data_IF_129086047303
#
_entry.id   IF_129086047303
#
_cell.length_a   1.000
_cell.length_b   1.000
_cell.length_c   1.000
_cell.angle_alpha   90.00
_cell.angle_beta   90.00
_cell.angle_gamma   90.00
#
_symmetry.space_group_name_H-M   'P 1'
#
loop_
_entity.id
_entity.type
_entity.pdbx_description
1 polymer ?
#
# COMPACT_ATOMS: atom_id res chain seq x y z
N UNK A 1 -28.35 -18.09 -1.54
CA UNK A 1 -28.68 -16.68 -1.49
C UNK A 1 -28.07 -15.84 -2.52
N UNK A 2 -28.37 -14.94 -3.09
CA UNK A 2 -27.93 -14.35 -4.52
C UNK A 2 -27.67 -13.06 -4.00
N UNK A 3 -26.79 -12.75 -3.00
CA UNK A 3 -26.62 -11.48 -2.84
C UNK A 3 -25.10 -10.89 -3.62
N UNK A 4 -25.22 -10.72 -5.24
CA UNK A 4 -24.23 -10.34 -5.82
C UNK A 4 -23.41 -8.97 -5.53
N UNK A 5 -22.24 -8.69 -6.25
CA UNK A 5 -21.70 -7.47 -6.43
C UNK A 5 -22.08 -6.61 -7.63
N UNK A 6 -21.99 -5.24 -7.65
CA UNK A 6 -22.78 -4.50 -8.79
C UNK A 6 -21.45 -4.02 -9.08
N UNK A 7 -21.38 -3.58 -10.65
CA UNK A 7 -20.77 -2.89 -11.26
C UNK A 7 -21.53 -1.57 -12.05
N UNK A 8 -21.82 -1.01 -11.71
CA UNK A 8 -22.77 0.10 -12.43
C UNK A 8 -21.47 1.50 -13.05
N UNK A 9 -22.13 0.91 -14.21
CA UNK A 9 -21.54 1.97 -15.18
C UNK A 9 -22.37 3.21 -15.66
N UNK A 10 -22.56 4.81 -14.97
CA UNK A 10 -22.69 5.52 -15.69
C UNK A 10 -23.07 6.29 -16.61
N UNK A 11 -21.78 6.00 -17.23
CA UNK A 11 -21.39 6.49 -18.67
C UNK A 11 -21.39 5.45 -19.86
N UNK A 12 -22.66 4.59 -19.03
CA UNK A 12 -22.65 3.59 -20.36
C UNK A 12 -23.63 3.73 -21.86
N UNK A 13 -24.80 4.58 -21.57
CA UNK A 13 -25.67 4.83 -22.33
C UNK A 13 -25.66 6.42 -22.63
N UNK A 14 -25.53 6.96 -21.40
CA UNK A 14 -25.62 8.54 -21.70
C UNK A 14 -23.82 8.96 -21.34
N UNK A 15 -23.34 9.09 -23.27
CA UNK A 15 -21.68 9.63 -22.80
C UNK A 15 -21.51 10.97 -22.23
N UNK A 16 -20.64 10.73 -21.04
CA UNK A 16 -20.20 11.56 -19.91
C UNK A 16 -21.41 11.82 -18.80
N UNK A 17 -22.21 10.84 -18.85
CA UNK A 17 -22.80 11.00 -17.34
C UNK A 17 -21.93 10.42 -16.11
N UNK A 18 -22.03 11.30 -15.46
CA UNK A 18 -21.39 10.86 -14.11
C UNK A 18 -22.82 11.22 -12.70
N UNK A 19 -21.54 10.63 -11.69
CA UNK A 19 -22.76 11.25 -10.09
C UNK A 19 -21.42 11.67 -9.50
N UNK A 20 -21.53 12.88 -9.52
CA UNK A 20 -20.08 13.81 -8.28
C UNK A 20 -19.03 13.73 -8.82
N UNK A 21 -18.73 13.66 -10.25
CA UNK A 21 -17.34 13.13 -10.88
C UNK A 21 -16.75 11.71 -10.84
N UNK A 22 -17.93 10.94 -11.03
CA UNK A 22 -18.21 9.44 -11.15
C UNK A 22 -18.43 8.49 -11.87
N UNK A 23 -18.20 8.12 -12.83
CA UNK A 23 -18.64 7.43 -13.72
C UNK A 23 -19.22 5.92 -13.52
N UNK A 24 -18.58 5.94 -12.60
CA UNK A 24 -18.60 4.10 -12.19
C UNK A 24 -18.66 3.96 -10.53
N UNK A 25 -19.76 3.03 -9.73
CA UNK A 25 -20.15 2.50 -8.53
C UNK A 25 -19.86 1.38 -8.73
N UNK A 26 -19.03 1.32 -7.42
CA UNK A 26 -18.79 -0.51 -7.73
C UNK A 26 -19.39 -0.85 -5.82
N UNK A 27 -20.17 -2.22 -5.75
CA UNK A 27 -20.89 -2.04 -4.80
C UNK A 27 -20.45 -3.59 -4.65
N UNK A 28 -19.57 -3.95 -3.54
CA UNK A 28 -18.85 -5.09 -2.92
C UNK A 28 -20.36 -5.55 -2.01
N UNK A 29 -20.49 -7.04 -2.28
CA UNK A 29 -21.44 -7.71 -1.02
C UNK A 29 -21.02 -8.15 -0.18
N UNK A 30 -19.90 -7.64 0.56
CA UNK A 30 -19.35 -7.92 2.05
C UNK A 30 -18.88 -9.89 1.63
N UNK A 31 -18.78 -10.35 0.94
CA UNK A 31 -18.84 -11.95 1.06
C UNK A 31 -17.36 -12.13 1.92
N UNK A 32 -17.36 -13.02 2.43
CA UNK A 32 -16.12 -13.53 3.49
C UNK A 32 -15.80 -12.09 4.78
N UNK A 33 -16.54 -11.35 4.94
CA UNK A 33 -16.21 -10.83 6.02
C UNK A 33 -17.31 -10.47 6.54
N UNK A 34 -17.85 -11.49 7.71
CA UNK A 34 -18.52 -11.45 9.31
C UNK A 34 -19.08 -10.24 9.86
N UNK A 35 -17.60 -9.22 9.64
CA UNK A 35 -18.05 -8.22 10.68
C UNK A 35 -18.36 -6.92 9.69
N UNK A 36 -18.36 -7.29 8.33
CA UNK A 36 -18.78 -5.83 7.84
C UNK A 36 -17.44 -5.02 7.73
N UNK A 37 -17.08 -5.08 8.31
CA UNK A 37 -15.62 -3.99 8.41
C UNK A 37 -14.44 -3.79 7.85
N UNK A 38 -14.10 -4.76 7.29
CA UNK A 38 -12.57 -5.34 6.63
C UNK A 38 -12.64 -4.36 5.43
N UNK A 39 -13.45 -4.10 4.31
CA UNK A 39 -12.43 -3.40 3.09
C UNK A 39 -12.82 -1.68 3.99
N UNK A 40 -13.50 -1.67 4.42
CA UNK A 40 -13.41 0.24 4.75
C UNK A 40 -12.46 0.43 5.32
N UNK A 41 -11.97 -0.09 6.13
CA UNK A 41 -10.98 0.14 7.40
C UNK A 41 -9.65 -0.06 6.42
N UNK A 42 -9.89 -1.05 6.39
CA UNK A 42 -8.47 -1.21 4.92
C UNK A 42 -8.12 0.07 3.92
N UNK A 43 -9.42 0.11 3.36
CA UNK A 43 -9.00 1.42 2.67
C UNK A 43 -8.57 2.79 3.57
N UNK A 44 -9.60 2.81 4.77
CA UNK A 44 -9.29 4.07 5.29
C UNK A 44 -7.39 4.20 5.64
N UNK A 45 -7.51 2.93 6.73
CA UNK A 45 -5.78 2.73 6.98
C UNK A 45 -4.96 3.04 5.52
N UNK A 46 -4.79 2.03 4.49
CA UNK A 46 -3.95 2.47 2.71
C UNK A 46 -4.23 4.23 2.78
N UNK A 47 -4.99 4.71 2.52
CA UNK A 47 -4.71 6.28 2.33
C UNK A 47 -4.21 7.18 3.29
N UNK A 48 -3.66 6.86 4.41
CA UNK A 48 -2.65 7.31 5.31
C UNK A 48 -1.57 7.17 4.34
N UNK A 49 -1.04 6.48 3.80
CA UNK A 49 0.38 6.28 3.24
C UNK A 49 0.62 5.93 1.63
N UNK A 50 -0.50 6.17 0.67
CA UNK A 50 -0.16 5.14 -0.77
C UNK A 50 -1.72 6.23 -1.30
N UNK A 51 -2.05 6.50 -2.61
CA UNK A 51 -2.96 6.47 -3.43
C UNK A 51 -3.93 5.02 -3.01
N UNK A 52 -5.10 5.44 -2.68
CA UNK A 52 -6.32 3.99 -2.16
C UNK A 52 -7.30 4.51 -2.38
N UNK A 53 -8.48 3.10 -2.78
CA UNK A 53 -9.67 3.75 -3.09
C UNK A 53 -10.61 4.54 -1.54
N UNK A 54 -11.52 5.12 -1.64
CA UNK A 54 -12.34 5.53 -0.96
C UNK A 54 -13.07 4.43 -0.90
N UNK A 55 -13.74 4.13 0.91
CA UNK A 55 -15.30 3.53 0.71
C UNK A 55 -16.00 3.76 1.77
N UNK A 56 -17.44 3.47 1.58
CA UNK A 56 -18.32 3.62 2.64
C UNK A 56 -19.63 2.41 2.31
N UNK A 57 -20.49 2.52 3.56
CA UNK A 57 -21.33 2.07 3.46
C UNK A 57 -23.03 2.24 2.49
N UNK A 58 -23.74 1.64 1.91
CA UNK A 58 -24.60 1.89 0.87
C UNK A 58 -25.68 0.68 0.95
N UNK A 59 -26.93 1.40 1.52
CA UNK A 59 -28.29 0.90 1.17
C UNK A 59 -28.38 0.42 0.06
N UNK A 60 -28.79 -0.53 -0.57
CA UNK A 60 -28.62 -0.91 -2.07
C UNK A 60 -30.64 -1.34 -2.06
N UNK A 61 -31.02 -0.41 -2.88
CA UNK A 61 -32.55 -0.66 -3.10
C UNK A 61 -33.08 -0.92 -4.84
N UNK A 62 -33.55 -1.76 -5.15
CA UNK A 62 -33.62 -2.31 -6.72
C UNK A 62 -35.48 -2.43 -6.70
N UNK A 63 -36.23 -1.22 -7.39
CA UNK A 63 -37.91 -1.07 -7.41
C UNK A 63 -38.51 -1.10 -5.92
N UNK A 64 -37.49 -0.05 -5.05
CA UNK A 64 -38.26 -0.08 -3.61
C UNK A 64 -37.92 -1.04 -2.65
N UNK A 65 -37.13 -2.32 -3.14
CA UNK A 65 -36.62 -3.51 -2.37
C UNK A 65 -35.97 -3.49 -2.19
N UNK A 66 -35.33 -3.36 -0.33
CA UNK A 66 -33.97 -3.51 -0.09
C UNK A 66 -33.23 -4.82 -0.11
N UNK A 67 -32.21 -4.99 -1.29
CA UNK A 67 -31.35 -5.56 -1.68
C UNK A 67 -30.51 -6.11 -0.02
N UNK A 68 -29.53 -5.45 0.68
CA UNK A 68 -29.24 -5.31 1.74
C UNK A 68 -27.96 -4.18 1.76
N UNK A 69 -27.07 -4.29 2.45
CA UNK A 69 -25.98 -3.63 3.18
C UNK A 69 -24.56 -3.99 1.87
N UNK A 70 -23.89 -2.90 1.56
CA UNK A 70 -23.00 -2.75 0.39
C UNK A 70 -21.83 -2.29 0.68
N UNK A 71 -20.54 -2.51 0.75
CA UNK A 71 -19.29 -1.48 0.31
C UNK A 71 -19.72 -0.86 -0.70
N UNK A 72 -19.77 0.39 -1.10
CA UNK A 72 -19.32 0.91 -1.99
C UNK A 72 -17.57 1.50 -2.28
N UNK A 73 -17.13 0.84 -3.25
CA UNK A 73 -15.42 1.33 -3.38
C UNK A 73 -15.39 2.33 -4.70
N UNK A 74 -14.50 3.22 -4.55
CA UNK A 74 -14.18 4.00 -5.49
C UNK A 74 -13.36 3.23 -6.63
N UNK A 75 -13.65 3.15 -7.79
CA UNK A 75 -13.57 2.03 -8.99
C UNK A 75 -12.02 2.86 -9.49
N UNK A 76 -10.45 2.56 -9.47
CA UNK A 76 -9.32 2.42 -9.86
C UNK A 76 -9.41 2.79 -11.13
N UNK A 77 -9.65 3.66 -11.71
CA UNK A 77 -10.17 4.44 -13.52
C UNK A 77 -9.62 5.66 -13.92
N UNK A 78 -10.07 5.75 -14.43
CA UNK A 78 -9.14 7.57 -14.83
C UNK A 78 -9.37 8.67 -14.08
N UNK A 79 -10.51 8.71 -13.57
CA UNK A 79 -10.49 9.88 -12.80
C UNK A 79 -9.85 9.51 -11.77
N UNK A 80 -9.51 8.58 -10.84
CA UNK A 80 -8.62 7.81 -10.04
C UNK A 80 -7.39 8.33 -10.31
N UNK A 81 -6.91 7.66 -11.03
CA UNK A 81 -5.42 8.14 -11.68
C UNK A 81 -5.03 9.48 -11.87
N UNK A 82 -6.07 10.29 -12.58
CA UNK A 82 -6.02 11.99 -12.59
C UNK A 82 -6.01 12.92 -11.68
N UNK A 83 -6.48 12.01 -10.10
CA UNK A 83 -6.66 12.57 -9.01
C UNK A 83 -5.21 12.32 -8.31
N UNK A 84 -4.67 11.65 -8.29
CA UNK A 84 -3.75 10.89 -7.46
C UNK A 84 -2.54 10.89 -8.05
N UNK A 85 -2.36 10.97 -9.48
CA UNK A 85 -0.90 10.90 -10.11
C UNK A 85 -1.07 12.31 -11.06
N UNK A 86 -2.13 13.10 -11.46
CA UNK A 86 -2.35 13.89 -12.27
C UNK A 86 -2.39 13.63 -13.63
N UNK A 87 -2.18 12.55 -14.17
CA UNK A 87 -2.36 11.73 -15.68
C UNK A 87 -2.91 10.99 -15.59
N UNK A 88 -3.45 10.26 -16.52
CA UNK A 88 -4.32 9.25 -16.70
C UNK A 88 -4.56 8.48 -17.92
N UNK A 89 -3.84 8.84 -18.74
CA UNK A 89 -3.80 8.08 -20.18
C UNK A 89 -2.52 7.54 -20.83
N UNK A 90 -1.50 6.90 -19.48
CA UNK A 90 -0.02 6.58 -19.72
C UNK A 90 -0.55 4.56 -19.12
N UNK A 91 0.36 4.23 -19.63
CA UNK A 91 0.49 2.96 -19.56
C UNK A 91 -0.18 2.47 -18.11
N UNK A 92 -1.26 1.66 -18.39
CA UNK A 92 -2.15 0.96 -17.07
C UNK A 92 -2.85 0.09 -17.20
N UNK A 93 -2.72 -1.18 -16.17
CA UNK A 93 -3.25 -2.99 -16.29
C UNK A 93 -3.37 -2.74 -15.20
N UNK A 94 -4.20 -3.89 -14.82
CA UNK A 94 -4.42 -4.82 -13.57
C UNK A 94 -4.08 -6.17 -13.81
N UNK A 95 -3.43 -6.32 -12.74
CA UNK A 95 -3.16 -8.06 -12.21
C UNK A 95 -4.10 -8.45 -11.67
N UNK A 96 -4.80 -9.39 -13.07
CA UNK A 96 -6.34 -10.15 -12.99
C UNK A 96 -5.65 -11.27 -13.95
N UNK A 97 -5.38 -12.47 -13.65
CA UNK A 97 -5.32 -13.71 -14.28
C UNK A 97 -6.47 -13.87 -14.73
N UNK A 98 -7.18 -14.66 -16.20
CA UNK A 98 -8.07 -14.59 -16.70
C UNK A 98 -8.66 -16.35 -15.70
N UNK A 99 -7.20 -16.98 -15.22
CA UNK A 99 -8.03 -18.27 -14.80
C UNK A 99 -7.01 -17.82 -13.61
N UNK A 100 -7.21 -18.13 -12.25
CA UNK A 100 -6.58 -18.33 -11.01
C UNK A 100 -5.93 -19.37 -11.36
N UNK A 101 -4.81 -19.75 -10.69
CA UNK A 101 -4.55 -21.16 -11.05
C UNK A 101 -3.72 -20.83 -9.47
N UNK A 102 -3.76 -21.53 -8.69
CA UNK A 102 -3.24 -22.28 -7.09
C UNK A 102 -2.14 -22.50 -7.01
N UNK A 103 -1.40 -22.95 -7.91
CA UNK A 103 -0.52 -23.80 -7.89
C UNK A 103 0.37 -23.04 -9.35
N UNK A 104 0.12 -21.70 -9.81
CA UNK A 104 1.07 -20.99 -10.80
C UNK A 104 1.34 -20.01 -10.57
N UNK A 105 1.89 -18.99 -11.54
CA UNK A 105 2.46 -17.96 -11.93
C UNK A 105 1.81 -16.67 -11.50
N UNK A 106 0.35 -16.79 -11.86
CA UNK A 106 -0.59 -15.84 -12.21
C UNK A 106 -0.15 -14.28 -12.64
N UNK A 107 -0.44 -13.29 -11.92
CA UNK A 107 0.46 -12.18 -12.40
C UNK A 107 1.66 -11.23 -11.29
N UNK A 108 2.41 -12.37 -11.45
CA UNK A 108 3.39 -12.21 -10.09
C UNK A 108 4.90 -11.63 -11.12
N UNK A 109 4.47 -10.76 -12.08
CA UNK A 109 5.69 -9.97 -12.95
C UNK A 109 7.08 -10.51 -12.92
N UNK A 110 6.94 -12.18 -12.47
CA UNK A 110 7.97 -13.05 -13.32
C UNK A 110 8.16 -12.76 -14.73
N UNK A 111 9.51 -12.97 -15.50
CA UNK A 111 10.10 -13.23 -16.52
C UNK A 111 9.95 -14.64 -17.81
N UNK A 112 9.43 -15.62 -16.43
CA UNK A 112 9.34 -16.95 -17.05
C UNK A 112 8.37 -16.96 -18.09
N UNK A 113 7.14 -16.64 -18.27
CA UNK A 113 6.64 -17.01 -19.80
C UNK A 113 7.19 -16.31 -20.88
N UNK A 114 8.19 -15.65 -21.03
CA UNK A 114 9.63 -15.70 -22.01
C UNK A 114 9.36 -14.44 -22.33
N UNK A 115 9.84 -14.05 -23.90
CA UNK A 115 10.15 -12.84 -24.17
C UNK A 115 9.02 -12.26 -25.05
N UNK A 116 8.25 -12.54 -25.12
CA UNK A 116 7.17 -12.93 -26.12
C UNK A 116 5.75 -11.91 -25.30
N UNK A 117 5.70 -10.93 -25.46
CA UNK A 117 4.25 -10.10 -24.49
C UNK A 117 3.06 -10.82 -24.84
N UNK A 118 2.20 -11.55 -25.59
CA UNK A 118 1.19 -12.11 -25.73
C UNK A 118 1.52 -13.40 -24.81
N UNK A 119 2.28 -13.98 -24.00
CA UNK A 119 2.53 -14.78 -23.15
C UNK A 119 1.89 -14.10 -22.17
N UNK A 120 1.99 -12.91 -21.68
CA UNK A 120 0.82 -12.18 -20.60
C UNK A 120 0.10 -11.72 -20.75
N UNK A 121 -0.79 -11.73 -21.72
CA UNK A 121 -2.65 -11.60 -21.76
C UNK A 121 -3.07 -12.45 -20.79
N UNK A 122 -2.50 -13.38 -20.71
CA UNK A 122 -3.93 -14.15 -19.50
C UNK A 122 -3.45 -13.81 -18.28
N UNK A 123 -2.73 -13.19 -17.69
CA UNK A 123 -2.50 -12.56 -16.42
C UNK A 123 -2.52 -10.73 -16.22
N UNK A 124 -2.58 -10.28 -17.13
CA UNK A 124 -3.15 -8.94 -17.08
C UNK A 124 -4.49 -8.26 -17.86
N UNK A 125 -4.77 -7.63 -17.05
CA UNK A 125 -6.12 -6.99 -17.90
C UNK A 125 -4.96 -5.36 -18.19
N UNK A 126 -4.79 -5.11 -19.71
CA UNK A 126 -4.62 -3.83 -20.06
C UNK A 126 -6.03 -2.76 -20.00
N UNK A 127 -5.53 -1.83 -19.08
CA UNK A 127 -6.63 -0.58 -19.16
C UNK A 127 -6.56 0.77 -19.54
N UNK A 128 -5.69 0.85 -20.26
CA UNK A 128 -4.81 2.14 -20.92
C UNK A 128 -5.23 1.67 -22.76
N UNK A 129 -5.44 2.76 -23.59
CA UNK A 129 -4.80 2.30 -25.09
C UNK A 129 -3.67 1.02 -25.66
N UNK A 130 -2.52 1.21 -24.46
CA UNK A 130 -1.31 0.85 -24.93
C UNK A 130 -0.86 0.30 -24.25
N UNK A 131 0.42 -0.20 -23.80
CA UNK A 131 1.35 -0.27 -22.65
C UNK A 131 1.89 -1.38 -22.61
N UNK A 132 1.69 -2.72 -23.80
CA UNK A 132 2.35 -3.87 -23.33
C UNK A 132 4.01 -4.39 -23.73
N UNK A 133 4.45 -3.44 -24.23
CA UNK A 133 6.07 -3.03 -24.22
C UNK A 133 6.20 -2.74 -23.03
N UNK A 134 5.96 -1.47 -22.37
CA UNK A 134 6.08 -1.07 -21.31
C UNK A 134 6.17 -1.96 -19.76
N UNK A 135 4.92 -2.77 -19.54
CA UNK A 135 4.83 -3.90 -18.60
C UNK A 135 6.22 -4.88 -19.10
N UNK A 136 6.32 -5.13 -20.02
CA UNK A 136 7.36 -6.19 -20.47
C UNK A 136 8.51 -5.52 -20.35
N UNK A 137 8.96 -4.50 -20.68
CA UNK A 137 10.46 -3.61 -19.92
C UNK A 137 10.23 -3.44 -18.67
N UNK A 138 9.35 -3.25 -17.88
CA UNK A 138 9.33 -3.25 -16.25
C UNK A 138 9.51 -4.45 -15.74
N UNK A 139 9.01 -5.90 -16.23
CA UNK A 139 9.18 -7.18 -16.15
C UNK A 139 10.61 -7.88 -16.66
N UNK A 140 11.26 -7.22 -17.42
CA UNK A 140 13.10 -7.75 -17.77
C UNK A 140 13.92 -6.85 -16.39
N UNK A 141 13.60 -5.49 -16.28
CA UNK A 141 14.09 -4.51 -15.43
C UNK A 141 14.20 -4.95 -13.44
N UNK A 142 13.01 -5.70 -13.39
CA UNK A 142 12.11 -6.34 -11.95
C UNK A 142 13.19 -7.52 -11.92
N UNK A 143 13.45 -8.29 -13.54
CA UNK A 143 13.70 -9.80 -12.65
C UNK A 143 15.71 -9.65 -13.00
N UNK A 144 15.89 -8.67 -14.24
CA UNK A 144 17.55 -9.02 -14.61
C UNK A 144 17.95 -7.93 -14.47
N UNK A 145 17.84 -6.60 -14.54
CA UNK A 145 18.11 -5.45 -14.55
C UNK A 145 17.77 -4.68 -12.83
N UNK A 146 17.89 -5.46 -11.90
CA UNK A 146 17.48 -4.63 -10.41
C UNK A 146 18.15 -3.15 -10.20
N UNK A 147 19.44 -3.15 -10.49
CA UNK A 147 20.15 -1.66 -10.52
C UNK A 147 19.64 -0.32 -11.25
N UNK A 148 18.35 -0.70 -12.07
CA UNK A 148 17.94 0.29 -12.93
C UNK A 148 16.41 0.73 -12.38
N UNK A 149 16.21 -0.39 -11.32
CA UNK A 149 14.82 -0.59 -10.99
C UNK A 149 13.92 0.76 -10.07
N UNK A 150 14.80 1.48 -9.74
CA UNK A 150 13.92 3.02 -9.29
C UNK A 150 13.83 3.97 -10.36
N UNK A 151 14.44 3.33 -12.19
CA UNK A 151 14.03 4.18 -13.04
C UNK A 151 12.90 4.00 -13.46
N UNK A 152 11.89 2.73 -12.95
CA UNK A 152 10.84 2.64 -14.00
C UNK A 152 9.56 1.51 -12.54
N UNK A 153 10.82 1.95 -11.55
CA UNK A 153 9.38 1.84 -10.41
C UNK A 153 9.43 2.92 -9.24
N UNK A 154 8.59 3.38 -8.61
CA UNK A 154 8.07 3.88 -7.23
C UNK A 154 8.37 3.01 -6.27
N UNK A 155 9.41 2.89 -5.73
CA UNK A 155 10.00 1.90 -4.92
C UNK A 155 9.47 1.96 -3.71
N UNK A 156 9.29 3.18 -3.53
CA UNK A 156 8.49 3.66 -1.89
C UNK A 156 7.16 3.38 -2.11
N UNK A 157 6.47 3.39 -2.91
CA UNK A 157 4.80 3.11 -3.42
C UNK A 157 4.93 1.71 -2.72
N UNK A 158 5.85 0.82 -3.70
CA UNK A 158 6.45 -0.71 -3.59
C UNK A 158 6.09 -1.27 -1.96
N UNK A 159 6.81 -0.19 -1.06
CA UNK A 159 7.11 -1.11 -0.24
C UNK A 159 5.99 -0.81 0.85
N UNK A 160 5.56 0.80 1.18
CA UNK A 160 4.43 0.66 0.95
C UNK A 160 3.30 0.04 1.35
N UNK A 161 2.38 -0.46 -0.18
CA UNK A 161 1.75 -1.59 -0.30
C UNK A 161 2.01 -3.24 0.21
N UNK A 162 3.17 -3.29 0.15
CA UNK A 162 3.72 -4.78 0.82
C UNK A 162 3.38 -4.70 2.21
N UNK A 163 3.86 -3.30 3.13
CA UNK A 163 3.89 -3.32 4.34
C UNK A 163 2.69 -2.99 4.61
N UNK A 164 1.56 -2.52 3.94
CA UNK A 164 0.23 -2.67 4.19
C UNK A 164 -0.10 -4.29 4.17
N UNK A 165 -0.15 -5.17 3.09
CA UNK A 165 -0.61 -6.34 2.75
C UNK A 165 0.17 -7.39 3.87
N UNK A 166 1.47 -7.37 4.35
CA UNK A 166 1.78 -8.11 5.15
C UNK A 166 1.07 -7.23 7.17
N UNK A 167 1.19 -6.29 7.49
CA UNK A 167 0.64 -5.82 8.55
C UNK A 167 -0.75 -5.90 8.77
N UNK A 168 -1.49 -6.39 7.62
CA UNK A 168 -3.07 -6.58 7.98
C UNK A 168 -3.24 -8.00 7.24
N UNK A 169 -2.45 -8.59 6.97
CA UNK A 169 -2.79 -10.14 6.32
C UNK A 169 -3.76 -10.08 5.49
N UNK A 170 -3.41 -9.35 3.76
CA UNK A 170 -3.87 -9.21 3.14
C UNK A 170 -3.50 -9.91 1.82
N UNK A 171 -4.18 -10.83 2.10
CA UNK A 171 -3.08 -11.87 1.19
C UNK A 171 -4.07 -12.67 -0.11
N UNK A 172 -5.36 -12.27 -0.47
CA UNK A 172 -5.64 -12.03 -1.43
C UNK A 172 -5.12 -10.77 -2.30
N UNK A 173 -4.24 -10.96 -2.79
CA UNK A 173 -3.53 -9.45 -3.44
C UNK A 173 -1.74 -10.22 -3.67
N UNK A 174 -1.00 -9.14 -4.43
CA UNK A 174 0.12 -9.73 -4.76
C UNK A 174 0.87 -10.74 -4.08
N UNK A 175 0.62 -10.91 -2.72
CA UNK A 175 1.15 -11.90 -2.00
C UNK A 175 0.18 -13.11 -1.99
N UNK A 176 -0.22 -13.22 -2.13
CA UNK A 176 -0.76 -14.50 -2.14
C UNK A 176 -0.72 -15.46 -3.58
N UNK A 177 -1.37 -15.07 -4.01
CA UNK A 177 -1.32 -16.01 -5.72
C UNK A 177 -1.77 -14.57 -6.83
N UNK A 178 -0.83 -13.37 -6.70
CA UNK A 178 -0.05 -12.32 -7.38
C UNK A 178 -1.48 -11.84 -8.07
N UNK A 179 -2.88 -11.57 -7.27
CA UNK A 179 -3.88 -10.78 -7.92
C UNK A 179 -4.21 -9.37 -7.37
N UNK A 180 -5.24 -8.94 -7.76
CA UNK A 180 -5.93 -7.99 -6.46
C UNK A 180 -4.73 -6.64 -6.63
N UNK A 181 -4.32 -6.25 -7.52
CA UNK A 181 -3.87 -5.03 -7.60
C UNK A 181 -3.86 -4.56 -9.31
N UNK A 182 -3.01 -3.06 -9.03
CA UNK A 182 -2.80 -2.20 -10.63
C UNK A 182 -1.64 -1.85 -10.18
N UNK A 183 -1.21 -1.53 -11.43
CA UNK A 183 0.23 -0.88 -12.27
C UNK A 183 -0.26 0.35 -12.98
N UNK A 184 -0.16 1.61 -12.52
CA UNK A 184 -0.30 2.66 -13.19
C UNK A 184 1.72 3.70 -13.56
N UNK A 185 1.74 3.37 -14.99
CA UNK A 185 2.68 4.43 -15.28
C UNK A 185 2.41 5.79 -15.48
N UNK A 186 3.78 6.44 -14.29
CA UNK A 186 3.54 8.01 -13.96
C UNK A 186 4.01 8.58 -15.39
N UNK A 187 3.93 10.22 -15.11
CA UNK A 187 4.71 11.23 -16.21
C UNK A 187 5.96 11.11 -15.80
N UNK A 188 6.96 10.73 -15.12
CA UNK A 188 8.09 10.21 -14.36
C UNK A 188 8.32 8.78 -15.59
N UNK A 189 7.65 8.22 -15.77
CA UNK A 189 7.59 6.86 -16.51
C UNK A 189 7.99 5.93 -15.33
N UNK A 190 7.27 6.23 -14.03
CA UNK A 190 7.57 5.24 -13.01
C UNK A 190 6.28 4.37 -12.54
N UNK A 191 6.16 2.87 -12.82
CA UNK A 191 5.41 2.10 -12.10
C UNK A 191 4.91 2.44 -11.10
N UNK A 192 3.93 2.69 -10.53
CA UNK A 192 3.14 2.96 -9.23
C UNK A 192 1.97 1.60 -9.03
N UNK A 193 2.74 0.41 -7.70
CA UNK A 193 1.29 -0.46 -7.70
C UNK A 193 0.30 0.21 -6.43
N UNK A 194 -0.57 -0.04 -7.30
CA UNK A 194 -2.08 0.82 -6.55
C UNK A 194 -3.04 -0.92 -5.86
N UNK A 195 -2.87 -0.99 -4.83
CA UNK A 195 -4.33 -1.87 -4.01
C UNK A 195 -5.66 -1.92 -4.41
N UNK A 196 -6.18 -3.16 -4.86
CA UNK A 196 -7.09 -3.33 -4.78
C UNK A 196 -7.94 -4.69 -4.62
N UNK A 197 -9.27 -4.37 -3.90
CA UNK A 197 -10.21 -5.74 -3.51
C UNK A 197 -9.41 -6.28 -2.07
N UNK A 198 -9.83 -4.82 -0.96
CA UNK A 198 -9.50 -5.47 0.23
C UNK A 198 -10.67 -5.62 1.29
N UNK A 199 -11.63 -6.46 0.91
CA UNK A 199 -12.73 -7.26 1.42
C UNK A 199 -12.01 -8.27 2.29
N UNK A 200 -11.14 -9.08 1.58
CA UNK A 200 -10.75 -9.88 2.35
C UNK A 200 -9.12 -9.96 3.18
N UNK A 201 -8.86 -8.75 3.47
CA UNK A 201 -7.90 -8.39 4.73
C UNK A 201 -8.26 -8.81 5.96
N UNK A 202 -7.47 -8.66 6.69
CA UNK A 202 -6.94 -9.21 8.18
C UNK A 202 -8.02 -10.83 8.20
N UNK A 203 -6.62 -11.28 7.50
CA UNK A 203 -6.68 -13.00 7.52
C UNK A 203 -8.07 -13.76 7.30
N UNK A 204 -9.34 -12.86 6.49
CA UNK A 204 -10.13 -13.64 6.09
C UNK A 204 -10.11 -14.63 4.57
N UNK A 205 -8.81 -14.27 3.69
CA UNK A 205 -8.43 -14.92 3.00
C UNK A 205 -7.17 -15.52 3.24
N UNK A 206 -7.00 -16.55 3.44
CA UNK A 206 -5.45 -17.34 4.35
C UNK A 206 -4.66 -18.12 3.32
N UNK A 207 -4.79 -17.82 1.66
CA UNK A 207 -4.66 -18.90 1.17
C UNK A 207 -2.85 -18.45 0.58
N UNK A 208 -2.11 -18.96 0.18
CA UNK A 208 -0.57 -18.91 -0.08
C UNK A 208 -0.43 -20.12 -1.27
N UNK A 209 0.75 -19.87 -2.16
CA UNK A 209 1.32 -20.91 -2.65
C UNK A 209 1.90 -22.79 -1.91
N UNK A 210 2.06 -22.32 -0.81
CA UNK A 210 2.45 -23.32 0.32
C UNK A 210 1.33 -23.50 1.29
N UNK A 211 0.33 -23.40 0.90
CA UNK A 211 -0.45 -23.51 2.05
C UNK A 211 -1.69 -24.42 1.04
N UNK A 212 -2.71 -25.19 2.42
CA UNK A 212 -3.04 -25.96 2.21
C UNK A 212 -4.90 -25.15 1.30
N UNK A 213 -5.24 -26.18 0.13
CA UNK A 213 -6.40 -25.35 -0.23
C UNK A 213 -7.31 -24.71 0.11
N UNK A 214 -7.73 -25.71 0.95
CA UNK A 214 -9.24 -25.44 1.80
C UNK A 214 -9.12 -24.90 3.05
N UNK A 215 -8.28 -25.16 3.42
CA UNK A 215 -8.20 -24.70 4.83
C UNK A 215 -7.14 -23.18 5.33
N UNK A 216 -6.54 -23.14 4.38
CA UNK A 216 -5.12 -22.35 3.82
C UNK A 216 -4.37 -22.38 5.22
N UNK A 217 -3.46 -21.55 5.36
CA UNK A 217 -2.91 -21.49 6.88
C UNK A 217 -3.69 -20.76 8.13
N UNK A 218 -3.68 -21.43 9.26
CA UNK A 218 -4.01 -21.41 10.27
C UNK A 218 -4.10 -19.52 10.46
N UNK A 219 -5.13 -19.38 11.87
CA UNK A 219 -4.79 -17.56 12.24
C UNK A 219 -3.31 -17.63 12.83
N UNK A 220 -3.01 -18.84 13.71
CA UNK A 220 -1.72 -18.97 14.78
C UNK A 220 -0.96 -18.12 13.61
N UNK A 221 -0.81 -19.20 12.32
CA UNK A 221 0.15 -19.27 11.53
C UNK A 221 0.05 -17.03 10.88
N UNK A 222 -1.26 -17.42 10.64
CA UNK A 222 -1.42 -15.88 10.19
C UNK A 222 -0.62 -14.31 10.99
N UNK A 223 -0.64 -14.49 12.62
CA UNK A 223 -0.37 -13.52 13.27
C UNK A 223 1.17 -13.45 13.27
N UNK A 224 1.78 -14.72 12.84
CA UNK A 224 3.51 -14.76 13.30
C UNK A 224 4.13 -14.91 11.57
N UNK A 225 2.95 -14.35 10.81
CA UNK A 225 3.14 -14.46 9.18
C UNK A 225 4.84 -13.50 9.13
N UNK A 226 5.69 -14.23 8.59
CA UNK A 226 6.64 -13.34 8.49
C UNK A 226 6.56 -12.67 7.01
N UNK A 227 7.14 -11.15 7.43
CA UNK A 227 7.07 -10.25 6.03
C UNK A 227 7.95 -9.86 5.15
N UNK A 228 9.18 -10.86 5.49
CA UNK A 228 9.83 -11.13 4.44
C UNK A 228 10.13 -12.88 3.97
N UNK A 229 9.04 -12.85 4.20
CA UNK A 229 8.87 -14.59 4.02
C UNK A 229 9.14 -14.81 2.35
N UNK A 230 8.74 -14.07 1.37
CA UNK A 230 9.73 -14.53 0.24
C UNK A 230 10.15 -13.89 -0.85
N UNK A 231 11.39 -12.92 0.59
CA UNK A 231 12.74 -12.47 0.24
C UNK A 231 13.94 -14.12 1.44
N UNK A 232 13.12 -14.49 1.99
CA UNK A 232 13.82 -15.68 2.91
C UNK A 232 13.78 -17.02 2.34
N UNK A 233 12.47 -17.20 1.73
CA UNK A 233 12.38 -18.63 1.25
C UNK A 233 12.02 -18.21 -0.47
N UNK A 234 12.21 -19.68 -1.23
CA UNK A 234 12.07 -19.72 -2.80
C UNK A 234 11.09 -20.41 -3.00
N UNK A 235 9.88 -19.74 -3.24
CA UNK A 235 8.68 -20.09 -3.81
C UNK A 235 8.71 -20.67 -4.85
N UNK A 236 8.43 -21.91 -5.57
CA UNK A 236 8.26 -22.06 -6.89
C UNK A 236 7.47 -20.92 -7.39
N UNK A 237 6.49 -20.71 -7.23
CA UNK A 237 5.90 -18.85 -8.01
C UNK A 237 6.45 -18.25 -7.47
N UNK A 238 7.74 -17.55 -7.55
CA UNK A 238 8.09 -16.07 -7.09
C UNK A 238 7.49 -14.95 -7.11
N UNK A 239 7.53 -13.82 -6.29
CA UNK A 239 6.83 -12.53 -5.96
C UNK A 239 8.24 -11.64 -6.45
N UNK A 240 8.63 -11.73 -7.60
CA UNK A 240 9.43 -10.60 -8.36
C UNK A 240 9.56 -9.51 -7.63
N UNK A 241 8.73 -9.16 -7.63
CA UNK A 241 8.29 -7.20 -6.97
C UNK A 241 8.03 -7.25 -5.56
N UNK A 242 8.26 -8.17 -4.59
CA UNK A 242 9.33 -7.97 -3.23
C UNK A 242 10.46 -8.89 -3.01
N UNK A 243 10.77 -10.05 -3.96
CA UNK A 243 12.07 -10.74 -3.56
C UNK A 243 13.09 -9.92 -3.80
N UNK A 244 13.06 -9.20 -5.37
CA UNK A 244 14.38 -8.43 -5.95
C UNK A 244 14.29 -7.43 -5.12
N UNK A 245 12.90 -6.17 -4.98
CA UNK A 245 13.35 -5.19 -4.48
C UNK A 245 13.83 -5.56 -2.87
N UNK A 246 13.76 -6.62 -2.46
CA UNK A 246 14.45 -6.83 -1.23
C UNK A 246 15.78 -7.43 -0.81
N UNK A 247 16.41 -7.55 -2.29
CA UNK A 247 18.19 -8.03 -2.75
C UNK A 247 18.67 -6.23 -1.78
N UNK A 248 18.18 -5.38 -1.76
CA UNK A 248 18.60 -4.12 -1.19
C UNK A 248 17.96 -4.19 0.76
N UNK A 249 19.43 -4.21 1.01
CA UNK A 249 19.37 -3.80 2.86
C UNK A 249 18.40 -3.06 3.38
N UNK A 250 18.49 -1.41 2.60
CA UNK A 250 18.56 -0.67 2.71
C UNK A 250 16.67 -0.59 2.59
N UNK A 251 16.28 -1.38 1.29
CA UNK A 251 14.59 -1.43 1.03
C UNK A 251 14.15 -2.18 2.35
N UNK A 252 14.77 -3.29 2.88
CA UNK A 252 14.08 -4.19 4.14
C UNK A 252 13.65 -3.01 5.20
N UNK A 253 15.14 -2.22 6.02
CA UNK A 253 14.95 -0.76 6.73
C UNK A 253 13.66 0.01 6.15
N UNK A 254 13.63 0.54 5.10
CA UNK A 254 12.58 1.31 4.23
C UNK A 254 11.48 0.64 5.11
N UNK A 255 10.95 -0.67 4.64
CA UNK A 255 9.90 -1.67 4.32
C UNK A 255 9.78 -2.13 6.20
N UNK A 256 10.41 -2.39 6.79
CA UNK A 256 10.02 -2.51 8.04
C UNK A 256 10.01 -1.00 9.43
N UNK A 257 10.46 0.02 8.33
CA UNK A 257 10.06 1.21 9.21
C UNK A 257 8.69 1.56 8.67
N UNK A 258 7.94 1.56 7.44
CA UNK A 258 6.22 1.32 6.95
C UNK A 258 5.60 0.73 8.03
N UNK A 259 6.29 -0.74 8.42
CA UNK A 259 5.47 -1.84 9.11
C UNK A 259 5.43 -1.05 10.48
N UNK A 260 6.34 -0.59 10.61
CA UNK A 260 5.99 -0.11 12.46
C UNK A 260 5.04 1.32 12.46
N UNK A 261 5.64 2.06 11.40
CA UNK A 261 4.48 3.51 11.32
C UNK A 261 2.72 2.92 11.22
N UNK A 262 2.64 1.89 10.47
CA UNK A 262 1.31 1.59 9.93
C UNK A 262 0.74 1.00 11.46
N UNK A 263 1.95 -0.04 11.83
CA UNK A 263 0.80 -0.79 13.09
C UNK A 263 1.19 0.48 14.33
N UNK A 264 1.97 0.82 14.83
CA UNK A 264 1.96 2.36 15.86
C UNK A 264 1.48 3.08 15.62
N UNK A 265 0.66 3.88 14.17
CA UNK A 265 -0.44 4.84 13.86
C UNK A 265 -2.37 3.73 13.91
N UNK A 266 -2.55 2.93 13.80
CA UNK A 266 -3.33 1.99 13.75
C UNK A 266 -3.81 1.14 15.01
N UNK A 267 -2.61 0.04 14.75
CA UNK A 267 -2.97 -0.71 15.64
C UNK A 267 -2.57 -0.82 17.10
N UNK A 268 -1.31 -0.71 17.41
CA UNK A 268 -0.46 -0.44 18.37
C UNK A 268 -1.17 0.59 19.61
N UNK A 269 -1.73 1.65 19.00
CA UNK A 269 -2.76 2.40 19.80
C UNK A 269 -4.09 2.01 19.83
N UNK A 270 -4.52 1.40 19.34
CA UNK A 270 -5.98 0.71 19.18
C UNK A 270 -7.11 1.53 18.53
N UNK A 271 -6.67 3.26 17.72
CA UNK A 271 -7.25 3.65 17.25
C UNK A 271 -8.05 2.85 15.62
N UNK A 272 -7.59 1.38 15.12
CA UNK A 272 -8.39 0.87 14.53
C UNK A 272 -9.79 0.11 15.40
N UNK A 273 -9.31 -0.28 16.21
CA UNK A 273 -10.53 -0.59 17.16
C UNK A 273 -11.94 0.64 17.81
N UNK A 274 -11.37 1.45 17.69
CA UNK A 274 -12.34 2.54 18.46
C UNK A 274 -12.80 2.80 17.00
N UNK A 275 -12.14 3.24 15.74
CA UNK A 275 -12.71 3.05 14.26
C UNK A 275 -13.69 2.33 14.05
N UNK A 276 -12.84 0.90 14.54
CA UNK A 276 -13.95 -0.81 14.50
C UNK A 276 -15.47 -0.07 14.61
N UNK A 277 -15.66 0.36 15.99
CA UNK A 277 -16.72 0.99 16.80
C UNK A 277 -17.92 1.56 16.30
N UNK A 278 -17.08 2.63 15.82
CA UNK A 278 -18.16 3.83 14.66
C UNK A 278 -18.05 3.03 13.62
N UNK A 279 -17.91 2.55 13.35
CA UNK A 279 -18.42 1.86 11.74
C UNK A 279 -19.67 1.16 12.39
N UNK A 280 -19.10 0.36 12.80
CA UNK A 280 -19.80 -1.03 13.53
C UNK A 280 -21.22 -0.37 13.92
N UNK A 281 -21.47 0.76 14.94
CA UNK A 281 -22.55 1.08 15.02
C UNK A 281 -23.53 2.29 14.08
N UNK A 282 -22.40 2.69 12.62
CA UNK A 282 -22.90 3.46 11.94
C UNK A 282 -24.17 2.27 10.77
N UNK A 283 -23.25 1.14 10.81
CA UNK A 283 -23.80 -0.43 10.12
C UNK A 283 -24.67 -0.66 10.49
N UNK A 284 -24.69 -0.45 11.99
CA UNK A 284 -26.29 -1.51 13.20
C UNK A 284 -27.40 -1.47 11.79
N UNK A 285 -27.79 -0.92 12.29
CA UNK A 285 -29.24 -0.79 11.63
C UNK A 285 -29.73 -1.46 10.54
N UNK A 286 -28.71 -1.11 9.67
CA UNK A 286 -28.61 -1.35 8.06
C UNK A 286 -28.62 -2.89 8.30
N UNK A 287 -26.88 -3.89 8.43
CA UNK A 287 -27.07 -5.03 8.93
C UNK A 287 -28.11 -5.46 9.20
N UNK A 288 -28.99 -5.28 10.29
CA UNK A 288 -30.16 -6.01 11.24
C UNK A 288 -31.32 -6.05 10.54
N UNK A 289 -31.00 -5.45 9.14
CA UNK A 289 -32.69 -5.40 8.53
C UNK A 289 -31.70 -5.41 7.25
N UNK A 290 -30.68 -6.53 6.90
CA UNK A 290 -30.31 -7.04 5.53
C UNK A 290 -30.39 -8.49 6.01
N UNK A 291 -31.49 -8.90 4.90
CA UNK A 291 -32.10 -10.18 4.73
C UNK A 291 -31.22 -10.77 3.70
N UNK A 292 -30.45 -10.42 3.21
CA UNK A 292 -29.66 -11.21 2.18
C UNK A 292 -28.54 -11.26 2.78
N UNK A 293 -27.61 -10.75 4.10
CA UNK A 293 -26.54 -10.65 4.43
C UNK A 293 -26.08 -12.28 4.23
N UNK A 294 -25.00 -12.57 4.08
CA UNK A 294 -24.13 -13.90 4.16
C UNK A 294 -24.22 -14.64 5.75
N UNK A 295 -24.01 -13.47 6.89
CA UNK A 295 -23.53 -13.77 8.41
C UNK A 295 -24.70 -13.34 8.97
N UNK A 296 -24.63 -13.42 10.34
CA UNK A 296 -25.86 -13.47 10.72
C UNK A 296 -25.49 -11.91 11.50
N UNK A 297 -26.74 -11.29 12.33
CA UNK A 297 -26.45 -10.01 12.83
C UNK A 297 -25.63 -10.06 13.83
N UNK A 298 -25.76 -11.57 14.43
CA UNK A 298 -24.70 -11.88 16.01
C UNK A 298 -23.48 -12.28 15.63
N UNK A 299 -22.95 -12.47 14.48
CA UNK A 299 -21.78 -12.57 13.75
C UNK A 299 -20.89 -11.29 13.90
N UNK A 300 -21.85 -10.52 13.06
CA UNK A 300 -21.62 -8.81 12.85
C UNK A 300 -21.07 -8.05 13.93
N UNK A 301 -22.18 -8.52 15.50
CA UNK A 301 -21.76 -8.01 15.99
C UNK A 301 -20.44 -8.64 17.05
N UNK A 302 -20.37 -9.50 16.82
CA UNK A 302 -19.16 -10.47 17.62
C UNK A 302 -17.62 -9.84 17.13
N UNK A 303 -17.90 -10.37 15.15
CA UNK A 303 -16.81 -10.44 15.04
C UNK A 303 -15.46 -9.34 14.56
N UNK A 304 -15.61 -8.00 15.20
CA UNK A 304 -14.88 -7.25 16.03
C UNK A 304 -13.81 -7.36 16.67
N UNK A 305 -14.43 -8.54 17.43
CA UNK A 305 -13.47 -9.23 18.84
C UNK A 305 -13.07 -10.62 18.60
N UNK A 306 -14.09 -11.39 18.07
CA UNK A 306 -14.10 -12.92 18.14
C UNK A 306 -14.25 -13.25 16.96
N UNK A 307 -13.84 -14.58 17.07
CA UNK A 307 -13.55 -15.04 15.96
C UNK A 307 -15.37 -15.68 15.66
N UNK A 308 -15.49 -15.59 14.18
CA UNK A 308 -16.94 -16.68 13.33
C UNK A 308 -16.24 -17.31 12.40
N UNK A 309 -17.39 -18.80 12.87
CA UNK A 309 -16.69 -19.95 12.31
C UNK A 309 -18.14 -20.06 11.40
N UNK A 310 -17.51 -20.52 9.86
CA UNK A 310 -18.75 -20.70 9.11
C UNK A 310 -18.24 -21.88 7.95
N UNK A 311 -17.81 -21.62 6.90
CA UNK A 311 -17.62 -22.18 5.78
C UNK A 311 -15.33 -22.27 5.99
N UNK A 312 -14.99 -21.49 6.51
CA UNK A 312 -13.69 -21.71 7.26
C UNK A 312 -13.95 -20.29 8.68
N UNK A 313 -12.98 -20.35 9.61
CA UNK A 313 -12.49 -19.98 10.77
C UNK A 313 -12.25 -17.66 10.33
N UNK A 314 -13.09 -17.29 10.78
CA UNK A 314 -13.02 -15.29 10.10
C UNK A 314 -12.39 -14.93 11.76
N UNK A 315 -10.93 -14.31 11.51
CA UNK A 315 -10.34 -14.20 13.13
C UNK A 315 -11.41 -12.74 13.61
N UNK A 316 -11.23 -12.11 15.15
CA UNK A 316 -12.45 -11.16 15.33
C UNK A 316 -11.01 -10.27 14.78
N UNK A 317 -11.51 -9.31 14.63
CA UNK A 317 -10.00 -7.90 14.48
C UNK A 317 -8.99 -7.92 15.28
N UNK A 318 -9.36 -7.39 16.31
CA UNK A 318 -8.41 -7.54 17.38
C UNK A 318 -8.02 -8.70 17.82
N UNK A 319 -8.75 -9.80 17.65
CA UNK A 319 -7.44 -10.88 18.36
C UNK A 319 -6.41 -11.26 17.30
N UNK A 320 -6.40 -10.66 15.77
CA UNK A 320 -6.22 -11.20 15.27
C UNK A 320 -4.68 -9.78 15.19
N UNK A 321 -4.95 -8.72 15.52
CA UNK A 321 -4.41 -7.30 14.89
C UNK A 321 -3.66 -7.58 16.77
N UNK A 322 -4.10 -7.30 18.19
CA UNK A 322 -3.26 -7.15 18.81
C UNK A 322 -1.82 -8.06 19.25
N UNK A 323 -2.29 -9.37 18.65
CA UNK A 323 -1.27 -10.77 18.89
C UNK A 323 -0.10 -10.57 17.89
N UNK A 324 -0.86 -9.94 16.65
CA UNK A 324 0.29 -10.16 15.04
C UNK A 324 0.77 -8.47 15.62
N UNK A 325 0.10 -7.27 16.55
CA UNK A 325 1.44 -5.93 16.65
C UNK A 325 2.21 -6.73 18.09
N UNK A 326 2.05 -7.40 18.56
CA UNK A 326 3.10 -8.60 19.64
C UNK A 326 3.91 -8.96 18.95
N UNK A 327 3.76 -9.62 17.64
CA UNK A 327 4.72 -10.75 17.16
C UNK A 327 5.60 -9.70 16.38
N UNK A 328 5.46 -8.75 15.01
CA UNK A 328 5.74 -7.80 14.34
C UNK A 328 6.79 -6.71 15.18
N UNK A 329 6.84 -6.10 16.28
CA UNK A 329 7.64 -5.62 17.70
C UNK A 329 8.62 -6.44 18.06
N UNK A 330 8.86 -7.40 17.54
CA UNK A 330 9.73 -8.82 17.87
C UNK A 330 10.95 -8.76 17.21
N UNK A 331 10.36 -8.37 15.58
CA UNK A 331 11.00 -8.31 14.35
C UNK A 331 12.46 -7.77 14.09
N UNK A 332 13.55 -8.37 13.77
CA UNK A 332 14.58 -7.57 13.60
C UNK A 332 14.22 -6.40 12.71
N UNK A 333 15.14 -4.97 12.60
CA UNK A 333 14.39 -3.71 12.23
C UNK A 333 12.78 -3.63 12.41
N UNK A 334 11.95 -3.36 13.18
CA UNK A 334 11.70 -2.79 13.99
C UNK A 334 11.73 -1.78 15.15
N UNK A 335 12.82 -2.47 16.78
CA UNK A 335 13.30 -1.71 16.98
C UNK A 335 14.97 -1.05 16.81
N UNK A 336 15.41 -0.58 17.42
CA UNK A 336 16.77 0.12 17.15
C UNK A 336 16.76 1.09 16.19
N UNK A 337 15.45 1.82 15.93
CA UNK A 337 16.36 2.88 14.80
C UNK A 337 16.26 3.99 15.16
N UNK A 338 17.60 4.72 14.21
CA UNK A 338 18.13 6.22 14.66
C UNK A 338 16.66 7.50 15.10
N UNK A 339 17.21 8.12 16.03
CA UNK A 339 16.54 9.29 16.50
C UNK A 339 16.69 10.54 15.74
N UNK A 340 15.61 11.23 15.05
CA UNK A 340 15.60 12.10 14.16
C UNK A 340 15.05 13.04 15.03
N UNK A 341 15.83 14.35 15.76
CA UNK A 341 15.33 15.37 16.25
C UNK A 341 15.05 16.52 15.59
N UNK A 342 16.05 17.83 15.72
CA UNK A 342 15.85 19.21 14.92
C UNK A 342 16.10 19.46 13.93
N UNK A 343 15.12 19.87 12.74
CA UNK A 343 15.89 20.12 11.53
C UNK A 343 15.59 21.61 11.65
N UNK A 344 16.81 22.22 11.14
CA UNK A 344 17.02 23.52 10.59
C UNK A 344 17.22 23.83 9.03
N UNK A 345 16.65 25.56 9.03
CA UNK A 345 17.23 25.75 7.64
C UNK A 345 17.73 26.55 8.08
N UNK A 346 19.12 26.63 6.92
CA UNK A 346 20.20 27.33 7.54
C UNK A 346 20.42 28.50 6.63
N UNK A 347 20.27 29.95 6.69
CA UNK A 347 20.61 31.07 6.00
C UNK A 347 19.35 31.24 4.81
N UNK A 348 19.35 32.36 4.18
CA UNK A 348 18.18 33.23 3.66
C UNK A 348 17.79 31.70 2.58
N UNK A 349 16.36 31.66 2.62
CA UNK A 349 15.99 31.02 1.53
C UNK A 349 15.05 31.86 0.26
N UNK A 350 16.26 32.34 -0.48
CA UNK A 350 16.48 32.90 -2.03
C UNK A 350 16.34 32.08 -3.32
N UNK A 351 15.22 32.41 -3.86
CA UNK A 351 15.25 31.17 -5.47
C UNK A 351 16.47 31.59 -5.92
N UNK A 352 17.36 30.58 -6.47
CA UNK A 352 18.38 30.82 -7.38
C UNK A 352 19.55 30.45 -6.49
N UNK A 353 19.52 30.52 -5.34
CA UNK A 353 20.28 30.34 -4.19
C UNK A 353 20.61 28.91 -4.00
N UNK A 354 21.56 28.53 -2.92
CA UNK A 354 21.81 27.21 -2.86
C UNK A 354 21.36 27.37 -1.11
N UNK A 355 20.30 26.03 -0.78
CA UNK A 355 19.90 26.03 0.23
C UNK A 355 20.72 25.22 1.55
N UNK A 356 21.22 25.04 2.60
CA UNK A 356 21.77 24.37 3.63
C UNK A 356 20.52 24.13 4.40
N UNK A 357 20.05 22.57 4.84
CA UNK A 357 19.18 22.37 5.37
C UNK A 357 19.99 21.34 6.70
N UNK A 358 19.91 20.95 8.00
CA UNK A 358 20.58 20.13 8.91
C UNK A 358 19.40 19.53 9.03
N UNK A 359 19.50 18.24 10.21
CA UNK A 359 19.03 17.21 10.43
C UNK A 359 20.07 16.74 12.10
N UNK A 360 19.68 16.64 12.99
CA UNK A 360 19.65 16.48 14.38
C UNK A 360 19.31 14.72 14.89
N UNK A 361 20.45 13.67 14.56
CA UNK A 361 20.46 12.45 14.49
C UNK A 361 21.17 11.95 15.28
N UNK A 362 20.77 10.91 15.82
CA UNK A 362 21.53 9.79 17.33
C UNK A 362 21.24 8.45 16.60
N UNK A 363 22.36 7.68 16.65
CA UNK A 363 22.65 6.55 15.84
C UNK A 363 21.94 6.12 14.76
N UNK A 364 22.70 6.84 13.90
CA UNK A 364 22.97 6.40 12.23
C UNK A 364 24.55 6.46 12.15
N UNK A 365 23.74 5.56 10.42
CA UNK A 365 25.08 5.32 10.10
C UNK A 365 25.45 6.45 8.56
N UNK A 366 23.86 6.35 8.32
CA UNK A 366 23.86 6.81 6.92
C UNK A 366 22.36 7.79 7.31
N UNK A 367 22.17 9.07 7.00
CA UNK A 367 21.36 10.30 6.79
C UNK A 367 21.17 10.90 5.42
N UNK A 368 19.91 10.32 4.89
CA UNK A 368 19.36 11.40 3.83
C UNK A 368 18.52 12.28 3.51
N UNK A 369 18.56 13.08 2.65
CA UNK A 369 17.75 14.08 2.39
C UNK A 369 16.90 13.99 0.87
N UNK A 370 16.02 13.94 0.92
CA UNK A 370 15.58 13.48 -0.42
C UNK A 370 14.24 14.91 -0.42
N UNK A 371 14.22 15.79 -1.61
CA UNK A 371 13.63 17.16 -2.36
C UNK A 371 13.49 16.82 -3.87
N UNK A 372 12.38 17.80 -3.80
CA UNK A 372 11.87 17.84 -5.25
C UNK A 372 11.49 19.35 -5.36
N UNK A 373 11.55 20.23 -6.23
CA UNK A 373 10.81 21.30 -6.57
C UNK A 373 9.61 21.45 -7.57
N UNK A 374 8.63 20.68 -7.89
CA UNK A 374 7.51 20.63 -8.62
C UNK A 374 6.60 19.37 -7.98
N UNK A 375 5.61 20.18 -7.44
CA UNK A 375 4.48 18.39 -7.23
C UNK A 375 4.74 17.21 -8.33
N UNK A 376 4.20 15.91 -7.32
CA UNK A 376 4.66 14.34 -8.54
C UNK A 376 6.19 14.69 -8.90
N UNK A 377 7.44 15.27 -9.53
CA UNK A 377 8.26 14.50 -9.75
C UNK A 377 9.15 14.22 -8.79
N UNK A 378 9.94 13.19 -9.05
CA UNK A 378 10.60 12.18 -8.06
C UNK A 378 11.54 12.55 -7.26
N UNK A 379 11.88 12.77 -6.16
CA UNK A 379 13.10 12.83 -5.46
C UNK A 379 14.13 12.24 -5.25
N UNK A 380 14.86 13.69 -5.83
CA UNK A 380 16.38 13.80 -5.77
C UNK A 380 16.85 13.39 -4.47
N UNK A 381 17.60 12.15 -4.13
CA UNK A 381 18.35 11.77 -3.02
C UNK A 381 19.68 12.78 -2.37
N UNK A 382 19.99 13.25 -1.66
CA UNK A 382 21.79 13.73 -1.41
C UNK A 382 21.80 12.94 0.44
N UNK A 383 22.79 12.65 0.43
CA UNK A 383 23.58 12.65 1.35
C UNK A 383 23.83 13.96 2.00
N UNK A 384 23.56 13.57 3.92
CA UNK A 384 23.82 14.55 4.19
C UNK A 384 25.37 13.93 5.24
N UNK A 385 25.81 14.82 5.87
CA UNK A 385 27.42 14.98 6.48
C UNK A 385 26.84 15.57 7.98
N UNK A 386 27.55 14.74 8.71
CA UNK A 386 28.33 15.71 10.17
C UNK A 386 29.92 15.78 9.97
N UNK A 387 30.34 16.63 9.03
CA UNK A 387 31.67 16.71 8.75
C UNK A 387 32.00 18.26 9.39
N UNK A 388 31.11 18.95 9.79
CA UNK A 388 31.29 20.90 9.91
C UNK A 388 31.29 21.66 8.47
N UNK A 389 31.46 20.87 7.37
CA UNK A 389 31.44 21.27 5.97
C UNK A 389 29.87 21.53 5.32
N UNK A 390 29.15 21.13 5.59
CA UNK A 390 27.67 20.98 5.11
C UNK A 390 26.46 21.94 5.58
N UNK A 391 27.13 22.82 6.67
CA UNK A 391 26.39 23.76 7.51
C UNK A 391 25.84 23.49 9.01
N UNK A 392 26.52 22.10 8.59
CA UNK A 392 26.31 21.65 10.05
C UNK A 392 26.65 21.72 11.40
N UNK A 393 27.79 22.83 11.55
CA UNK A 393 28.40 23.29 12.21
C UNK A 393 30.18 22.76 12.34
N UNK A 394 29.69 21.99 14.04
CA UNK A 394 31.20 21.19 14.11
C UNK A 394 30.95 19.55 13.71
N UNK A 395 31.73 19.05 13.23
CA UNK A 395 32.37 17.50 12.83
C UNK A 395 31.97 17.14 14.05
N UNK A 396 30.85 15.88 14.41
CA UNK A 396 30.96 14.79 15.03
C UNK A 396 30.09 15.21 16.30
N UNK A 397 28.98 16.37 16.21
CA UNK A 397 27.93 16.43 16.61
C UNK A 397 27.05 16.51 17.09
N UNK A 398 26.78 14.78 15.42
CA UNK A 398 25.42 14.45 15.60
C UNK A 398 23.99 15.52 14.90
N UNK A 399 24.74 15.94 14.22
CA UNK A 399 23.56 17.77 13.21
C UNK A 399 24.52 17.22 11.72
N UNK A 400 23.78 16.53 11.34
CA UNK A 400 24.20 16.65 9.69
C UNK A 400 23.34 16.91 8.74
N UNK A 401 24.44 17.90 7.86
CA UNK A 401 23.98 19.18 7.20
C UNK A 401 23.98 17.94 5.26
N UNK A 402 23.02 19.30 4.78
CA UNK A 402 22.92 19.00 3.00
C UNK A 402 22.63 20.38 2.62
N UNK A 403 23.25 20.31 0.82
CA UNK A 403 22.79 21.70 0.60
C UNK A 403 22.04 21.58 -0.61
N UNK A 404 20.73 22.12 -0.72
CA UNK A 404 20.22 21.62 -2.42
C UNK A 404 20.46 22.83 -2.65
N UNK A 405 21.14 22.44 -4.10
CA UNK A 405 21.45 23.74 -5.43
C UNK A 405 20.08 25.00 -5.33
N UNK A 406 20.49 25.57 -5.93
CA UNK A 406 19.77 26.31 -7.09
C UNK A 406 18.14 26.24 -6.14
N UNK A 407 17.62 26.38 -5.54
CA UNK A 407 16.35 26.16 -5.02
C UNK A 407 15.41 26.91 -5.86
N UNK A 408 14.62 26.49 -6.37
CA UNK A 408 13.08 26.72 -6.57
C UNK A 408 11.87 27.31 -5.59
N UNK A 409 10.96 28.16 -5.91
CA UNK A 409 10.08 28.49 -5.00
C UNK A 409 9.61 28.16 -3.80
N UNK A 410 9.23 26.96 -4.15
CA UNK A 410 8.74 25.84 -3.00
C UNK A 410 9.76 24.70 -3.31
N UNK A 411 10.09 24.08 -2.19
CA UNK A 411 10.47 22.80 -1.82
C UNK A 411 10.14 21.86 -1.43
N UNK A 412 9.43 20.68 -1.62
CA UNK A 412 9.20 19.67 -0.90
C UNK A 412 10.51 18.49 -0.74
N UNK A 413 10.46 18.33 0.91
CA UNK A 413 11.71 16.84 1.38
C UNK A 413 11.34 16.18 2.32
N UNK A 414 11.82 15.57 2.50
CA UNK A 414 11.94 14.64 3.44
C UNK A 414 13.36 13.38 3.87
N UNK A 415 13.41 13.23 4.94
CA UNK A 415 14.83 12.71 5.70
C UNK A 415 14.00 11.14 5.33
N UNK A 416 15.19 10.66 5.63
CA UNK A 416 15.34 8.95 6.01
C UNK A 416 16.94 8.82 6.59
N UNK A 417 16.73 8.12 7.91
CA UNK A 417 18.14 8.05 8.62
C UNK A 417 18.15 6.36 9.11
N UNK A 418 19.02 5.77 8.53
CA UNK A 418 19.38 4.03 9.20
C UNK A 418 20.64 3.62 9.52
N UNK A 419 20.70 2.86 10.32
CA UNK A 419 21.89 2.50 10.78
C UNK A 419 21.94 0.96 11.05
N UNK A 420 22.85 0.03 11.12
CA UNK A 420 22.49 -1.67 10.31
C UNK A 420 21.27 -2.22 11.18
N UNK A 421 20.78 -2.10 12.12
CA UNK A 421 19.29 -2.77 12.52
C UNK A 421 18.65 -2.04 11.55
N UNK A 422 17.92 -0.91 11.41
CA UNK A 422 16.94 -0.08 11.21
C UNK A 422 16.83 0.93 10.46
N UNK A 423 15.91 1.56 9.60
CA UNK A 423 15.59 2.89 9.17
C UNK A 423 14.47 3.48 10.16
N UNK A 424 14.74 5.26 9.35
CA UNK A 424 13.44 5.76 9.92
C UNK A 424 13.34 7.23 9.09
N UNK A 425 12.10 7.51 8.89
CA UNK A 425 11.51 8.68 8.23
C UNK A 425 11.33 9.67 9.05
N UNK A 426 11.41 11.06 8.09
CA UNK A 426 10.68 12.28 9.35
C UNK A 426 10.02 13.18 7.67
N UNK A 427 8.80 13.04 7.81
CA UNK A 427 7.78 12.63 8.27
C UNK A 427 7.69 11.28 8.56
N UNK A 428 7.28 10.51 9.28
CA UNK A 428 7.22 8.90 9.21
C UNK A 428 6.41 8.56 8.20
N UNK A 429 5.54 9.20 7.09
CA UNK A 429 4.40 8.65 6.16
C UNK A 429 5.25 9.10 4.84
N UNK A 430 6.76 9.17 5.03
CA UNK A 430 7.47 9.87 3.78
C UNK A 430 7.63 8.73 2.82
N UNK A 431 7.24 8.70 1.32
CA UNK A 431 7.50 9.84 0.79
C UNK A 431 5.76 10.56 0.07
N UNK A 432 5.10 9.98 0.96
CA UNK A 432 3.77 9.85 0.70
C UNK A 432 3.17 11.19 1.04
N UNK A 433 3.92 11.72 2.59
CA UNK A 433 4.00 12.93 3.39
C UNK A 433 5.01 13.35 3.43
N UNK A 434 5.26 14.72 3.07
CA UNK A 434 6.79 15.40 2.78
C UNK A 434 6.49 17.11 3.65
N UNK A 435 7.55 17.52 3.83
CA UNK A 435 7.67 18.84 4.23
C UNK A 435 7.63 19.70 3.13
N UNK A 436 6.84 21.14 3.65
CA UNK A 436 7.39 22.11 2.06
C UNK A 436 7.59 23.19 2.87
N UNK A 437 8.70 24.23 1.94
CA UNK A 437 9.56 24.92 2.32
C UNK A 437 9.20 26.60 1.44
N UNK A 438 8.91 27.36 1.54
CA UNK A 438 8.77 28.08 0.47
C UNK A 438 9.74 28.91 0.58
N UNK A 439 10.59 29.69 -0.65
CA UNK A 439 11.53 30.44 -0.01
C UNK A 439 10.84 31.75 -0.58
N UNK A 440 11.79 33.20 -0.64
CA UNK A 440 11.48 33.90 -1.40
C UNK A 440 11.80 34.46 -2.70
#
# INVERSE_FOLDING_TARGET
RLKNPFNIDLDYIINGQDYQGYDKIKLSNVIQDPSFLREIMSYEIARKYMPASKANFVNLYINDTLLGLYTNVEAVNKEFLSNHYGSRNNTFFKGNPATLDLNGENANLSNSPGADSVNYYPFYNLKSDFGWTDLYNFIDTLNNHVSSLENQLNVDQTLWMHAFNYSLINFDSYVGYAQNYYLYQDDNGLFNPILWDLNMSFASYRLTDDSDFWSGFSIAEAIVSDPLAHFNSVSVYPRPLMRNVFNSERYRRMYMAHIRTIMEENIVNASYYNRGLELQALADSSVMNDTNKFYSYTDFQNNLTNMVTDLIDYPGLTQLMDARAVYLQTLPGYQGFPTLDTIDIVGPHIVGSNLAITLKVADADTVLLAYRFADRSVFEKLQMYDDGMHGDGIAGDSVYGATIPEVANTIQYYFYAENDSAGKFAPVRAAYEYYTLKTQ
#
